data_IF_405778690146
#
_entry.id   IF_405778690146
#
_cell.length_a   1.000
_cell.length_b   1.000
_cell.length_c   1.000
_cell.angle_alpha   90.00
_cell.angle_beta   90.00
_cell.angle_gamma   90.00
#
_symmetry.space_group_name_H-M   'P 1'
#
loop_
_entity.id
_entity.type
_entity.pdbx_description
1 polymer ?
#
# COMPACT_ATOMS: atom_id res chain seq x y z
N UNK A 1 -11.75 -8.39 19.06
CA UNK A 1 -12.67 -8.10 18.44
C UNK A 1 -12.59 -6.24 18.95
N UNK A 2 -11.58 -5.77 18.20
CA UNK A 2 -11.01 -4.53 18.49
C UNK A 2 -11.90 -3.44 16.98
N UNK A 3 -12.19 -2.36 17.64
CA UNK A 3 -12.97 -1.46 16.32
C UNK A 3 -12.06 -1.08 15.09
N UNK A 4 -12.79 -1.31 13.85
CA UNK A 4 -12.30 -0.57 13.12
C UNK A 4 -12.96 0.98 12.78
N UNK A 5 -12.80 1.78 13.41
CA UNK A 5 -12.85 3.41 13.32
C UNK A 5 -13.43 3.51 11.84
N UNK A 6 -14.17 4.05 11.96
CA UNK A 6 -14.89 4.92 10.55
C UNK A 6 -14.34 5.48 9.70
N UNK A 7 -13.38 5.64 9.83
CA UNK A 7 -12.24 7.08 8.98
C UNK A 7 -11.80 6.34 7.84
N UNK A 8 -11.71 4.90 7.67
CA UNK A 8 -10.34 4.18 6.78
C UNK A 8 -10.89 4.27 5.19
N UNK A 9 -11.84 4.96 4.72
CA UNK A 9 -12.22 4.83 3.38
C UNK A 9 -11.39 6.14 2.18
N UNK A 10 -10.93 7.11 3.22
CA UNK A 10 -10.52 7.85 2.26
C UNK A 10 -9.11 8.32 2.29
N UNK A 11 -8.50 9.17 1.41
CA UNK A 11 -6.87 9.08 0.93
C UNK A 11 -6.79 10.45 1.38
N UNK A 12 -7.40 11.34 1.62
CA UNK A 12 -6.99 13.05 2.36
C UNK A 12 -8.60 13.59 2.52
N UNK A 13 -8.27 14.42 3.63
CA UNK A 13 -9.36 15.37 4.42
C UNK A 13 -8.93 16.26 4.19
N UNK A 14 -10.01 17.52 3.88
CA UNK A 14 -9.43 18.58 3.45
C UNK A 14 -9.90 19.42 5.13
N UNK A 15 -9.94 21.40 5.34
CA UNK A 15 -9.78 21.80 6.52
C UNK A 15 -11.31 21.49 6.89
N UNK A 16 -12.28 21.01 6.24
CA UNK A 16 -13.81 21.30 6.38
C UNK A 16 -14.20 19.62 7.09
N UNK A 17 -12.72 18.75 7.30
CA UNK A 17 -13.15 17.49 7.46
C UNK A 17 -13.89 16.57 6.82
N UNK A 18 -14.40 17.34 5.61
CA UNK A 18 -15.17 16.07 4.40
C UNK A 18 -13.42 15.05 3.67
N UNK A 19 -14.10 14.10 4.08
CA UNK A 19 -13.22 12.84 3.06
C UNK A 19 -13.04 12.76 1.68
N UNK A 20 -11.62 12.90 0.97
CA UNK A 20 -12.32 12.36 -0.17
C UNK A 20 -10.93 11.55 -0.67
N UNK A 21 -11.45 10.67 -2.11
CA UNK A 21 -10.55 9.76 -2.33
C UNK A 21 -9.48 10.29 -3.64
N UNK A 22 -8.71 10.46 -3.55
CA UNK A 22 -7.82 10.83 -4.74
C UNK A 22 -6.91 9.58 -4.88
N UNK A 23 -6.17 9.40 -4.35
CA UNK A 23 -5.29 8.03 -4.26
C UNK A 23 -5.85 6.66 -4.65
N UNK A 24 -5.78 5.81 -6.18
CA UNK A 24 -6.30 4.98 -6.52
C UNK A 24 -5.19 4.03 -7.01
N UNK A 25 -5.63 2.67 -7.06
CA UNK A 25 -4.43 1.83 -7.69
C UNK A 25 -5.16 1.28 -9.03
N UNK A 26 -4.80 1.07 -9.92
CA UNK A 26 -5.44 0.50 -11.11
C UNK A 26 -4.44 -0.90 -11.10
N UNK A 27 -5.71 -1.95 -11.13
CA UNK A 27 -4.92 -3.30 -11.51
C UNK A 27 -5.46 -3.46 -13.21
N UNK A 28 -4.66 -4.26 -13.81
CA UNK A 28 -5.58 -4.94 -15.40
C UNK A 28 -6.25 -5.94 -15.07
N UNK A 29 -7.31 -5.91 -16.00
CA UNK A 29 -8.33 -7.04 -15.91
C UNK A 29 -7.22 -8.73 -15.67
N UNK A 30 -6.67 -8.78 -15.92
CA UNK A 30 -5.73 -10.23 -16.20
C UNK A 30 -5.12 -10.40 -14.54
N UNK A 31 -5.03 -9.58 -13.84
CA UNK A 31 -4.48 -9.45 -12.54
C UNK A 31 -5.28 -9.48 -11.21
N UNK A 32 -6.72 -8.88 -11.69
CA UNK A 32 -7.88 -8.67 -10.93
C UNK A 32 -8.18 -9.71 -9.62
N UNK A 33 -8.35 -11.34 -10.32
CA UNK A 33 -8.32 -12.43 -9.44
C UNK A 33 -7.22 -12.28 -8.46
N UNK A 34 -6.10 -11.59 -8.73
CA UNK A 34 -5.10 -11.53 -7.21
C UNK A 34 -4.86 -10.72 -6.45
N UNK A 35 -6.07 -9.56 -6.80
CA UNK A 35 -6.00 -8.21 -5.60
C UNK A 35 -6.71 -9.02 -4.40
N UNK A 36 -5.66 -9.45 -3.08
CA UNK A 36 -6.31 -9.73 -1.78
C UNK A 36 -7.03 -8.96 -0.47
N UNK A 37 -6.45 -7.44 -1.01
CA UNK A 37 -7.07 -6.65 -0.15
C UNK A 37 -6.32 -5.30 -0.79
N UNK A 38 -7.05 -3.96 -0.54
CA UNK A 38 -6.65 -2.81 -0.73
C UNK A 38 -7.13 -2.08 0.11
N UNK A 39 -6.20 -1.13 1.09
CA UNK A 39 -6.36 -0.32 2.67
C UNK A 39 -5.67 1.03 2.43
N UNK A 40 -6.81 1.94 2.68
CA UNK A 40 -5.76 2.77 3.46
C UNK A 40 -5.55 2.85 4.73
N UNK A 41 -4.08 3.12 5.55
CA UNK A 41 -3.44 3.64 6.36
C UNK A 41 -3.60 4.76 7.26
N UNK A 42 -4.25 5.63 8.17
CA UNK A 42 -4.46 6.40 8.43
C UNK A 42 -3.20 7.20 9.46
N UNK A 43 -2.98 6.61 9.86
CA UNK A 43 -1.91 7.21 11.14
C UNK A 43 -0.99 7.55 10.75
N UNK A 44 0.09 7.67 9.28
CA UNK A 44 0.72 9.07 8.96
C UNK A 44 0.11 10.26 9.39
N UNK A 45 -1.04 9.87 8.40
CA UNK A 45 -1.48 11.46 8.15
C UNK A 45 -2.30 11.88 9.72
N UNK A 46 -2.67 11.38 10.61
CA UNK A 46 -3.03 11.48 11.48
C UNK A 46 -1.83 11.87 13.03
N UNK A 47 -0.80 11.54 12.57
CA UNK A 47 0.65 12.15 13.38
C UNK A 47 1.08 12.97 12.73
N UNK A 48 0.50 13.15 11.23
CA UNK A 48 0.83 14.71 10.74
C UNK A 48 2.17 14.77 9.78
N UNK A 49 2.81 13.50 9.59
CA UNK A 49 3.42 12.85 8.72
C UNK A 49 3.28 13.14 7.39
N UNK A 50 1.93 12.89 6.67
CA UNK A 50 1.51 12.85 5.59
C UNK A 50 0.59 13.57 5.19
N UNK A 51 -0.13 14.20 4.10
CA UNK A 51 -1.08 15.30 4.17
C UNK A 51 -2.22 13.94 3.40
N UNK A 52 -1.87 12.78 2.60
CA UNK A 52 -2.79 11.57 2.57
C UNK A 52 -2.76 10.43 3.51
N UNK A 53 -3.95 9.54 3.90
CA UNK A 53 -3.33 8.33 4.22
C UNK A 53 -2.60 7.36 3.46
N UNK A 54 -1.80 6.48 3.95
CA UNK A 54 -1.13 5.21 2.46
C UNK A 54 -2.05 4.13 2.09
N UNK A 55 -1.85 4.56 1.23
CA UNK A 55 -2.94 2.97 0.19
C UNK A 55 -1.40 2.21 0.08
N UNK A 56 -2.63 0.52 0.31
CA UNK A 56 -1.43 -0.34 0.10
C UNK A 56 -2.55 -0.94 -0.82
N UNK A 57 -2.04 -2.26 -1.37
CA UNK A 57 -2.74 -3.27 -2.35
C UNK A 57 -1.88 -4.00 -2.10
N UNK A 58 -2.25 -5.58 -1.54
CA UNK A 58 -1.75 -6.93 -1.20
C UNK A 58 -2.08 -7.99 -2.73
N UNK A 59 -1.37 -8.24 -3.35
CA UNK A 59 -1.50 -9.55 -4.66
C UNK A 59 -0.96 -10.85 -4.17
N UNK A 60 -1.20 -11.49 -4.10
CA UNK A 60 -0.87 -12.70 -4.49
C UNK A 60 -0.28 -12.85 -5.91
N UNK A 61 1.19 -13.05 -5.96
CA UNK A 61 1.85 -13.38 -7.02
C UNK A 61 2.64 -14.37 -6.71
N UNK A 62 2.79 -15.04 -8.00
CA UNK A 62 3.69 -16.38 -7.75
C UNK A 62 5.07 -15.79 -7.28
N UNK A 63 5.69 -16.48 -6.11
CA UNK A 63 7.15 -16.54 -6.06
C UNK A 63 7.86 -16.91 -7.36
N UNK A 64 8.51 -16.04 -8.45
CA UNK A 64 9.71 -16.56 -9.44
C UNK A 64 10.49 -17.05 -8.18
N UNK A 65 11.51 -18.36 -8.36
CA UNK A 65 12.51 -18.33 -7.55
C UNK A 65 13.70 -17.33 -8.65
N UNK A 66 14.08 -16.28 -7.73
CA UNK A 66 14.99 -15.33 -8.13
C UNK A 66 16.41 -16.58 -8.11
N UNK A 67 17.07 -16.48 -9.13
CA UNK A 67 18.32 -16.51 -9.20
C UNK A 67 19.19 -15.29 -8.16
N UNK A 68 19.73 -16.10 -6.88
CA UNK A 68 19.96 -15.12 -5.83
C UNK A 68 21.09 -14.57 -6.52
N UNK A 69 21.35 -13.38 -6.39
CA UNK A 69 22.35 -12.52 -7.28
C UNK A 69 23.26 -12.72 -6.59
N UNK A 70 24.31 -13.76 -7.15
CA UNK A 70 25.79 -14.02 -6.63
C UNK A 70 26.36 -13.09 -6.57
N UNK A 71 26.91 -12.56 -5.29
CA UNK A 71 27.63 -11.37 -5.05
C UNK A 71 29.14 -11.90 -5.35
N UNK A 72 29.04 -10.35 -6.14
CA UNK A 72 30.61 -10.59 -6.73
C UNK A 72 31.79 -10.86 -5.74
N UNK A 73 32.26 -12.27 -6.01
CA UNK A 73 33.41 -11.91 -4.91
C UNK A 73 34.41 -11.37 -4.95
N UNK A 74 34.20 -10.58 -3.89
CA UNK A 74 35.58 -9.83 -3.61
C UNK A 74 37.05 -10.32 -3.39
N UNK A 75 37.53 -10.79 -4.66
CA UNK A 75 38.67 -11.24 -4.46
C UNK A 75 40.10 -10.07 -4.22
N UNK A 76 40.04 -10.42 -3.27
CA UNK A 76 41.27 -9.16 -2.55
C UNK A 76 42.86 -9.69 -2.97
N UNK A 77 43.58 -9.45 -3.87
CA UNK A 77 44.66 -10.29 -4.79
C UNK A 77 45.78 -9.31 -3.86
#
# INVERSE_FOLDING_TARGET
>A
MTGWRLSSWHSWFGRSGIGFRFDHLFVSAPHAERVLACDYHQEAREAGLADHAVMTLRLDLPSTPGEQGEAPATGVG
#
